data_IF_231543750109
#
_entry.id   IF_231543750109
#
_cell.length_a   1.000
_cell.length_b   1.000
_cell.length_c   1.000
_cell.angle_alpha   90.00
_cell.angle_beta   90.00
_cell.angle_gamma   90.00
#
_symmetry.space_group_name_H-M   'P 1'
#
loop_
_entity.id
_entity.type
_entity.pdbx_description
1 polymer ?
#
# COMPACT_ATOMS: atom_id res chain seq x y z
N UNK A 1 -3.76 6.67 -11.89
CA UNK A 1 -3.91 6.79 -10.16
C UNK A 1 -4.96 6.51 -9.66
N UNK A 2 -5.02 6.25 -8.57
CA UNK A 2 -6.53 6.26 -7.70
C UNK A 2 -6.59 7.96 -6.71
N UNK A 3 -6.80 9.00 -7.19
CA UNK A 3 -6.95 9.63 -6.60
C UNK A 3 -8.13 10.83 -7.39
N UNK A 4 -8.66 10.18 -7.56
CA UNK A 4 -10.06 10.49 -7.99
C UNK A 4 -9.82 11.84 -9.34
N UNK A 5 -8.91 11.79 -9.83
CA UNK A 5 -8.24 12.83 -10.75
C UNK A 5 -7.78 13.59 -10.23
N UNK A 6 -7.19 13.85 -8.81
CA UNK A 6 -6.07 14.59 -8.31
C UNK A 6 -7.53 15.45 -6.55
N UNK A 7 -8.63 14.81 -7.10
CA UNK A 7 -9.39 15.50 -5.91
C UNK A 7 -9.94 15.47 -4.71
N UNK A 8 -9.22 13.88 -4.39
CA UNK A 8 -8.72 12.87 -3.35
C UNK A 8 -7.51 13.39 -2.65
N UNK A 9 -7.28 13.58 -1.26
CA UNK A 9 -6.75 13.19 -0.47
C UNK A 9 -6.59 11.83 0.32
N UNK A 10 -6.31 10.88 0.31
CA UNK A 10 -6.66 9.51 0.84
C UNK A 10 -6.17 9.15 2.29
N UNK A 11 -5.23 9.73 2.71
CA UNK A 11 -4.71 9.66 3.84
C UNK A 11 -3.33 10.44 3.97
N UNK A 12 -2.99 11.36 5.20
CA UNK A 12 -2.02 12.45 5.14
C UNK A 12 -0.51 11.98 4.56
N UNK A 13 -0.63 10.33 4.54
CA UNK A 13 0.65 10.03 3.66
C UNK A 13 0.61 9.85 1.98
N UNK A 14 -0.85 9.87 1.68
CA UNK A 14 -1.37 9.65 -0.05
C UNK A 14 -1.98 11.11 -0.20
N UNK A 15 -0.88 12.07 -0.90
CA UNK A 15 -1.74 13.49 -1.71
C UNK A 15 -2.34 12.70 -2.90
N UNK A 16 -3.05 13.78 -3.29
CA UNK A 16 -4.13 14.00 -4.60
C UNK A 16 -3.07 13.89 -5.56
N UNK A 17 -2.53 13.98 -6.09
CA UNK A 17 -1.53 14.36 -6.86
C UNK A 17 -0.40 13.11 -6.89
N UNK A 18 -0.74 11.82 -6.30
CA UNK A 18 -0.25 10.68 -6.06
C UNK A 18 1.31 10.46 -5.38
N UNK A 19 1.38 11.54 -4.77
CA UNK A 19 2.83 11.09 -3.90
C UNK A 19 2.49 9.95 -2.49
N UNK A 20 3.36 9.33 -2.19
CA UNK A 20 3.12 8.52 -1.19
C UNK A 20 4.72 9.24 0.02
N UNK A 21 4.23 9.95 1.30
CA UNK A 21 5.02 9.68 1.89
C UNK A 21 5.68 8.71 3.07
N UNK A 22 6.64 7.80 2.87
CA UNK A 22 7.22 6.85 3.93
C UNK A 22 8.70 7.16 3.48
N UNK A 23 9.06 7.41 5.07
CA UNK A 23 10.65 7.42 5.37
C UNK A 23 11.09 6.40 5.43
N UNK A 24 10.98 4.79 4.65
CA UNK A 24 11.73 3.67 3.91
C UNK A 24 11.49 4.02 2.29
N UNK A 25 10.75 4.77 1.89
CA UNK A 25 10.75 5.52 -0.06
C UNK A 25 11.46 6.44 0.48
N UNK A 26 12.01 7.64 1.32
CA UNK A 26 12.91 8.77 1.03
C UNK A 26 12.06 10.14 0.54
N UNK A 27 10.80 9.90 1.31
CA UNK A 27 9.41 10.73 0.71
C UNK A 27 8.95 11.48 2.08
N UNK A 28 9.43 10.81 3.17
CA UNK A 28 9.17 11.51 4.26
C UNK A 28 10.19 11.57 5.33
N UNK A 29 10.36 12.08 6.88
CA UNK A 29 11.27 12.16 7.31
C UNK A 29 11.25 11.06 8.64
N UNK A 30 12.46 10.45 9.01
CA UNK A 30 12.40 9.08 9.27
C UNK A 30 14.22 9.32 10.03
N UNK A 31 14.29 8.31 11.28
CA UNK A 31 15.73 8.24 11.37
C UNK A 31 16.34 6.83 10.25
N UNK A 32 17.73 7.04 10.42
CA UNK A 32 18.45 6.71 9.67
C UNK A 32 18.68 4.73 9.15
N UNK A 33 17.82 4.17 10.16
CA UNK A 33 17.44 2.71 9.74
C UNK A 33 16.07 2.54 9.14
N UNK A 34 15.13 3.94 9.46
CA UNK A 34 13.93 4.07 8.79
C UNK A 34 13.43 4.00 7.21
N UNK A 35 14.78 4.23 6.81
CA UNK A 35 15.45 5.12 5.59
C UNK A 35 15.34 3.63 4.55
N UNK A 36 15.81 3.61 2.88
CA UNK A 36 15.87 2.83 2.33
C UNK A 36 17.08 2.50 2.42
N UNK A 37 17.38 1.05 3.11
CA UNK A 37 18.68 0.47 2.60
C UNK A 37 19.36 -0.74 1.63
N UNK A 38 19.78 -0.23 0.52
CA UNK A 38 19.75 -1.43 -0.61
C UNK A 38 20.46 -2.87 -0.15
N UNK A 39 20.62 -2.48 0.95
CA UNK A 39 21.44 -4.23 1.56
C UNK A 39 20.21 -4.49 2.15
N UNK A 40 19.26 -4.58 3.30
CA UNK A 40 18.30 -4.31 4.18
C UNK A 40 17.07 -4.42 3.77
N UNK A 41 17.03 -3.68 2.90
CA UNK A 41 15.38 -2.84 2.36
C UNK A 41 14.86 -3.95 1.64
N UNK A 42 13.52 -4.05 1.74
CA UNK A 42 12.72 -4.96 0.80
C UNK A 42 11.39 -4.46 0.71
N UNK A 43 10.86 -5.61 -0.84
CA UNK A 43 9.09 -5.00 -0.70
C UNK A 43 8.17 -5.14 0.23
N UNK A 44 8.88 -6.15 1.20
CA UNK A 44 8.29 -6.42 2.43
C UNK A 44 7.39 -5.18 3.53
N UNK A 45 8.98 -4.78 3.73
CA UNK A 45 8.78 -3.63 4.40
C UNK A 45 8.07 -2.57 3.87
N UNK A 46 7.93 -2.53 2.46
CA UNK A 46 7.00 -1.13 2.45
C UNK A 46 5.81 -1.85 2.12
N UNK A 47 5.48 -3.07 1.90
CA UNK A 47 3.96 -3.09 2.57
C UNK A 47 3.22 -2.72 3.72
N UNK A 48 4.13 -3.53 4.45
CA UNK A 48 4.36 -3.21 6.34
C UNK A 48 4.38 -1.95 7.09
N UNK A 49 5.34 -1.44 6.00
CA UNK A 49 4.73 0.08 6.28
C UNK A 49 3.50 1.04 5.87
N UNK A 50 3.14 0.87 4.51
CA UNK A 50 2.09 1.03 3.66
C UNK A 50 0.69 0.05 4.96
N UNK A 51 0.81 -0.99 5.38
CA UNK A 51 -0.53 -1.75 5.76
C UNK A 51 -0.18 -0.80 7.30
N UNK A 52 0.70 -0.60 8.05
CA UNK A 52 0.96 0.11 9.55
C UNK A 52 0.83 1.65 9.77
N UNK A 53 1.37 2.74 8.57
CA UNK A 53 0.89 4.23 8.33
C UNK A 53 -0.18 4.25 7.75
N UNK A 54 -0.92 3.50 6.07
CA UNK A 54 -2.22 3.95 5.76
C UNK A 54 -3.03 3.64 5.95
N UNK A 55 -3.11 2.29 6.12
CA UNK A 55 -4.05 1.19 6.71
C UNK A 55 -4.52 1.14 7.81
N UNK A 56 -4.51 2.36 8.65
CA UNK A 56 -4.59 2.63 10.28
C UNK A 56 -6.38 2.73 10.57
N UNK A 57 -6.72 2.83 11.62
CA UNK A 57 -8.02 3.09 12.31
C UNK A 57 -8.39 4.50 12.00
N UNK A 58 -7.61 5.27 12.47
CA UNK A 58 -7.96 6.65 12.34
C UNK A 58 -6.82 7.53 11.56
N UNK A 59 -7.08 7.40 10.65
CA UNK A 59 -5.58 8.13 9.44
C UNK A 59 -5.55 9.41 9.59
N UNK A 60 -6.43 10.20 10.35
CA UNK A 60 -6.35 11.97 10.13
C UNK A 60 -5.32 12.01 11.72
N UNK A 61 -4.78 11.27 12.20
CA UNK A 61 -4.07 11.33 13.07
C UNK A 61 -2.21 10.85 12.71
N UNK A 62 -2.51 10.92 11.66
CA UNK A 62 -1.28 10.93 10.98
C UNK A 62 -0.34 12.26 10.34
N UNK A 63 -1.42 13.10 10.81
CA UNK A 63 -0.99 14.74 10.16
C UNK A 63 -0.24 15.01 11.36
N UNK A 64 0.90 15.69 11.18
CA UNK A 64 1.74 15.65 12.06
C UNK A 64 1.37 16.98 12.90
N UNK A 65 1.47 16.77 14.31
CA UNK A 65 0.87 17.44 15.22
C UNK A 65 -0.27 17.63 15.74
N UNK A 66 -0.90 16.47 14.92
CA UNK A 66 -2.72 16.16 15.27
C UNK A 66 -2.58 15.38 16.39
N UNK A 67 -1.23 14.34 16.63
CA UNK A 67 -1.62 13.43 17.54
C UNK A 67 -1.58 13.57 19.20
N UNK A 68 -1.27 14.95 19.80
CA UNK A 68 -1.75 15.89 20.68
C UNK A 68 -3.11 15.78 20.88
N UNK A 69 -4.20 15.78 20.12
CA UNK A 69 -4.92 15.80 20.04
C UNK A 69 -6.58 14.41 19.75
N UNK A 70 -5.48 13.27 19.84
CA UNK A 70 -5.94 12.39 19.77
C UNK A 70 -7.10 11.97 20.99
N UNK A 71 -6.60 12.17 22.80
CA UNK A 71 -7.51 12.34 23.90
C UNK A 71 -8.63 13.41 23.62
N UNK A 72 -8.27 14.90 23.01
CA UNK A 72 -10.00 15.32 23.14
C UNK A 72 -10.94 15.28 22.02
N UNK A 73 -12.72 15.76 22.44
CA UNK A 73 -12.88 15.37 22.15
C UNK A 73 -13.44 15.89 20.47
N UNK A 74 -12.77 17.41 20.26
CA UNK A 74 -12.52 17.60 19.37
C UNK A 74 -11.63 17.26 18.46
N UNK A 75 -10.67 16.28 18.72
CA UNK A 75 -9.43 15.72 17.53
C UNK A 75 -10.07 14.64 17.11
N UNK A 76 -11.07 13.52 18.30
CA UNK A 76 -11.88 12.73 17.74
C UNK A 76 -12.65 13.02 16.83
N UNK A 77 -13.97 14.26 16.80
CA UNK A 77 -14.92 14.66 15.95
C UNK A 77 -14.10 15.06 14.98
N UNK A 78 -12.72 15.43 14.76
CA UNK A 78 -12.27 15.32 13.82
C UNK A 78 -11.99 14.29 12.82
N UNK A 79 -11.31 13.37 13.70
CA UNK A 79 -10.83 12.21 12.95
C UNK A 79 -12.42 11.52 12.10
N UNK A 80 -13.58 11.31 12.94
CA UNK A 80 -14.44 10.90 12.62
C UNK A 80 -15.50 11.36 11.13
N UNK A 81 -15.09 12.67 11.38
CA UNK A 81 -15.69 13.78 10.15
C UNK A 81 -14.26 13.45 8.52
N UNK A 82 -13.49 13.18 8.79
CA UNK A 82 -12.05 13.05 8.26
C UNK A 82 -12.54 11.51 7.58
N UNK A 83 -12.66 10.62 8.73
CA UNK A 83 -12.66 8.82 8.51
C UNK A 83 -14.44 8.83 7.47
N UNK A 84 -14.96 9.79 7.73
CA UNK A 84 -16.12 9.56 6.79
C UNK A 84 -15.82 10.03 5.16
N UNK A 85 -15.05 11.36 4.86
CA UNK A 85 -14.93 11.43 3.67
C UNK A 85 -13.98 10.93 3.49
N UNK A 86 -13.10 9.88 3.85
CA UNK A 86 -12.36 8.84 3.27
C UNK A 86 -12.88 7.51 2.94
N UNK A 87 -14.23 7.16 3.82
CA UNK A 87 -15.24 5.88 3.20
C UNK A 87 -15.68 6.32 2.32
N UNK A 88 -16.23 7.18 1.60
CA UNK A 88 -16.91 7.73 0.74
C UNK A 88 -15.87 7.98 -0.47
N UNK A 89 -15.21 8.77 -0.87
CA UNK A 89 -14.12 8.11 -1.20
C UNK A 89 -13.50 6.94 -1.90
N UNK A 90 -13.23 6.14 -0.69
CA UNK A 90 -12.41 5.35 -0.31
C UNK A 90 -12.94 3.91 -0.39
N UNK A 91 -13.60 4.15 -1.42
CA UNK A 91 -14.02 1.98 -1.89
C UNK A 91 -12.33 1.69 -1.63
N UNK A 92 -11.73 1.74 -1.26
CA UNK A 92 -10.39 0.79 -1.18
C UNK A 92 -10.70 -0.42 -1.97
N UNK A 93 -11.32 -0.77 -1.55
CA UNK A 93 -12.06 -2.05 -1.92
C UNK A 93 -12.15 -2.54 -3.23
N UNK A 94 -12.79 -1.21 -3.69
CA UNK A 94 -13.26 -1.24 -5.01
C UNK A 94 -11.99 -0.75 -5.70
N UNK A 95 -11.19 0.10 -5.69
CA UNK A 95 -9.54 0.44 -5.88
C UNK A 95 -8.96 -0.74 -5.86
N UNK A 96 -8.52 -2.08 -5.19
CA UNK A 96 -8.31 -3.38 -4.97
C UNK A 96 -9.09 -4.00 -5.92
N UNK A 97 -10.51 -4.21 -6.04
CA UNK A 97 -11.26 -4.40 -6.74
C UNK A 97 -10.84 -4.37 -8.24
N UNK A 98 -10.52 -3.25 -8.40
CA UNK A 98 -10.43 -2.77 -10.27
C UNK A 98 -9.14 -2.67 -10.29
N UNK A 99 -7.89 -2.70 -9.52
CA UNK A 99 -6.89 -2.72 -9.50
C UNK A 99 -6.11 -3.97 -9.68
N UNK A 100 -6.81 -5.11 -9.10
CA UNK A 100 -5.97 -6.42 -8.69
C UNK A 100 -5.01 -6.84 -9.74
N UNK A 101 -5.80 -6.85 -11.32
CA UNK A 101 -4.80 -7.53 -12.14
C UNK A 101 -3.85 -6.50 -12.70
N UNK A 102 -3.92 -5.46 -12.71
CA UNK A 102 -2.67 -4.20 -13.00
C UNK A 102 -1.79 -4.56 -11.80
N UNK A 103 -1.90 -4.73 -10.56
CA UNK A 103 -1.45 -5.04 -9.27
C UNK A 103 -0.57 -6.36 -9.65
N UNK A 104 -1.22 -7.50 -9.60
CA UNK A 104 -0.73 -8.71 -9.65
C UNK A 104 0.13 -8.87 -11.34
N UNK A 105 0.01 -8.32 -12.52
CA UNK A 105 0.75 -8.10 -13.95
C UNK A 105 1.97 -7.40 -13.27
N UNK A 106 1.77 -6.41 -12.34
CA UNK A 106 3.14 -5.37 -12.37
C UNK A 106 4.07 -6.32 -11.32
N UNK A 107 3.56 -7.09 -10.43
CA UNK A 107 4.06 -8.16 -9.08
C UNK A 107 4.89 -9.13 -10.37
N UNK A 108 4.39 -9.93 -11.03
CA UNK A 108 4.62 -10.88 -12.22
C UNK A 108 5.65 -10.32 -12.78
N UNK A 109 5.85 -9.17 -13.78
CA UNK A 109 6.75 -8.61 -13.98
C UNK A 109 7.94 -8.55 -13.16
N UNK A 110 8.10 -7.99 -12.35
CA UNK A 110 9.28 -8.06 -11.09
C UNK A 110 9.49 -9.48 -10.86
N UNK A 111 9.03 -10.19 -10.79
CA UNK A 111 9.49 -11.68 -10.82
C UNK A 111 10.34 -12.09 -11.40
N UNK A 112 9.92 -11.63 -13.03
CA UNK A 112 10.36 -12.58 -14.21
C UNK A 112 11.75 -11.68 -14.18
N UNK A 113 11.74 -9.95 -13.98
CA UNK A 113 13.01 -9.81 -13.89
C UNK A 113 14.11 -9.64 -13.08
N UNK A 114 13.47 -9.97 -12.15
CA UNK A 114 14.65 -10.44 -10.92
C UNK A 114 15.19 -11.93 -10.99
N UNK A 115 13.98 -13.00 -11.45
CA UNK A 115 14.58 -14.35 -12.38
C UNK A 115 15.59 -14.11 -13.15
N UNK A 116 15.48 -13.49 -14.29
CA UNK A 116 16.58 -13.35 -15.03
C UNK A 116 17.64 -12.70 -14.90
N UNK A 117 17.69 -11.99 -13.84
CA UNK A 117 18.73 -11.40 -13.08
C UNK A 117 19.34 -12.24 -12.21
N UNK A 118 19.04 -13.37 -11.77
CA UNK A 118 19.56 -14.40 -10.69
C UNK A 118 19.73 -15.23 -11.40
N UNK A 119 19.03 -15.55 -12.71
CA UNK A 119 20.26 -16.59 -13.60
C UNK A 119 21.71 -16.08 -14.57
N UNK A 120 21.31 -14.79 -14.75
CA UNK A 120 22.94 -14.10 -15.09
C UNK A 120 23.73 -14.31 -13.98
N UNK A 121 22.78 -14.41 -13.35
CA UNK A 121 24.40 -14.52 -11.76
C UNK A 121 25.16 -15.68 -11.61
N UNK A 122 23.89 -16.59 -11.73
CA UNK A 122 24.34 -17.66 -11.02
C UNK A 122 25.38 -19.03 -11.96
N UNK A 123 25.45 -18.04 -13.22
CA UNK A 123 26.37 -18.40 -14.16
C UNK A 123 28.10 -17.97 -13.77
N UNK A 124 28.25 -16.71 -13.24
CA UNK A 124 29.02 -16.35 -12.03
C UNK A 124 29.82 -16.72 -11.26
N UNK A 125 28.88 -17.83 -10.83
CA UNK A 125 29.53 -18.43 -9.40
C UNK A 125 29.56 -18.05 -8.12
N UNK A 126 29.10 -16.79 -7.94
CA UNK A 126 28.43 -16.14 -6.95
C UNK A 126 27.10 -16.84 -6.01
N UNK A 127 27.58 -17.04 -4.82
CA UNK A 127 26.86 -17.95 -3.72
C UNK A 127 26.27 -17.01 -2.62
N UNK A 128 24.30 -17.56 -2.77
CA UNK A 128 23.76 -16.30 -1.78
C UNK A 128 24.08 -15.11 -1.66
N UNK A 129 23.37 -14.72 -2.52
CA UNK A 129 23.27 -13.30 -2.24
C UNK A 129 21.80 -12.37 -1.35
N UNK A 130 21.67 -11.47 -0.91
CA UNK A 130 20.38 -11.09 -0.82
C UNK A 130 19.60 -10.57 -1.47
N UNK A 131 19.83 -10.35 -2.62
CA UNK A 131 18.85 -10.81 -3.90
C UNK A 131 17.98 -11.86 -4.33
N UNK A 132 18.62 -13.72 -3.61
CA UNK A 132 17.89 -14.42 -3.55
C UNK A 132 16.63 -14.76 -2.63
N UNK A 133 16.95 -14.24 -1.48
CA UNK A 133 16.33 -14.10 -0.17
C UNK A 133 15.18 -13.32 -1.02
N UNK A 134 15.63 -12.15 -1.48
CA UNK A 134 14.53 -10.99 -1.50
C UNK A 134 13.93 -11.48 -2.69
N UNK A 135 13.92 -12.00 -3.54
CA UNK A 135 12.78 -12.93 -4.69
C UNK A 135 12.51 -14.28 -4.03
N UNK A 136 12.76 -15.08 -3.45
CA UNK A 136 11.88 -15.95 -2.76
C UNK A 136 10.83 -15.32 -1.83
N UNK A 137 10.40 -14.18 -1.32
CA UNK A 137 10.03 -13.47 -0.32
C UNK A 137 9.41 -12.58 -1.21
N UNK A 138 9.79 -12.13 -2.30
CA UNK A 138 8.83 -11.51 -3.34
C UNK A 138 8.02 -12.37 -3.70
N UNK A 139 7.84 -13.84 -4.15
CA UNK A 139 7.78 -14.56 -4.23
C UNK A 139 6.28 -15.32 -3.78
N UNK A 140 6.54 -15.27 -2.16
CA UNK A 140 5.80 -15.40 -1.40
C UNK A 140 4.32 -14.43 -0.89
N UNK A 141 4.77 -12.98 -1.04
CA UNK A 141 4.06 -12.23 -1.17
C UNK A 141 3.01 -12.17 -2.34
N UNK A 142 3.63 -12.55 -3.40
CA UNK A 142 3.12 -12.26 -4.47
C UNK A 142 1.71 -13.29 -4.58
N UNK A 143 1.88 -14.82 -3.95
CA UNK A 143 1.14 -15.83 -3.66
C UNK A 143 0.11 -15.17 -2.78
N UNK A 144 0.47 -15.18 -1.38
CA UNK A 144 -0.56 -14.28 -0.91
C UNK A 144 -1.63 -13.20 -1.30
N UNK A 145 -0.80 -12.03 -1.76
CA UNK A 145 -1.41 -11.07 -2.32
C UNK A 145 -2.77 -11.32 -3.41
N UNK A 146 -2.19 -12.67 -4.23
CA UNK A 146 -2.93 -13.16 -4.64
C UNK A 146 -4.30 -13.79 -4.57
N UNK A 147 -4.00 -14.82 -3.23
CA UNK A 147 -4.95 -15.60 -2.05
C UNK A 147 -6.29 -14.25 -1.94
N UNK A 148 -5.64 -12.91 -1.16
CA UNK A 148 -6.29 -12.03 -0.88
C UNK A 148 -7.23 -11.21 -1.81
N UNK A 149 -6.31 -10.87 -2.89
CA UNK A 149 -7.00 -10.55 -3.83
C UNK A 149 -8.17 -11.09 -4.54
N UNK A 150 -7.93 -12.39 -4.88
CA UNK A 150 -9.59 -13.05 -5.11
C UNK A 150 -10.64 -13.18 -4.28
N UNK A 151 -10.44 -13.03 -3.10
CA UNK A 151 -11.27 -12.83 -2.00
C UNK A 151 -12.27 -11.66 -2.17
N UNK A 152 -11.86 -10.67 -2.87
CA UNK A 152 -12.21 -9.48 -4.03
C UNK A 152 -13.66 -9.58 -4.95
N UNK A 153 -13.30 -11.30 -5.13
CA UNK A 153 -13.94 -11.98 -6.57
C UNK A 153 -16.01 -11.20 -6.62
N UNK A 154 -16.27 -10.85 -5.11
CA UNK A 154 -18.04 -11.11 -5.32
C UNK A 154 -18.03 -9.80 -5.10
N UNK A 155 -18.99 -9.68 -6.39
CA UNK A 155 -19.44 -8.00 -6.31
C UNK A 155 -20.61 -7.63 -5.39
N UNK A 156 -21.10 -8.61 -5.46
CA UNK A 156 -22.52 -8.41 -3.79
C UNK A 156 -21.44 -7.68 -2.79
N UNK A 157 -20.59 -7.72 -2.49
CA UNK A 157 -19.67 -6.91 -1.24
C UNK A 157 -19.45 -5.78 -1.36
N UNK A 158 -19.95 -5.20 -2.86
CA UNK A 158 -19.60 -3.36 -2.92
C UNK A 158 -20.31 -2.65 -2.76
N UNK A 159 -21.75 -2.92 -1.99
CA UNK A 159 -22.90 -2.20 -1.46
C UNK A 159 -23.74 -1.30 -2.41
N UNK A 160 -23.66 -1.80 -3.89
CA UNK A 160 -24.60 -0.99 -4.76
C UNK A 160 -25.84 -1.72 -4.45
N UNK A 161 -26.38 -0.94 -3.96
CA UNK A 161 -27.80 -0.95 -3.71
C UNK A 161 -28.80 -1.30 -4.64
N UNK A 162 -29.50 -2.15 -5.32
CA UNK A 162 -30.15 -1.97 -6.37
C UNK A 162 -31.07 -0.97 -6.35
N UNK A 163 -30.76 0.26 -7.35
CA UNK A 163 -31.57 1.09 -8.02
C UNK A 163 -32.44 0.02 -8.49
N UNK A 164 -33.03 -0.18 -7.82
CA UNK A 164 -34.85 -1.12 -8.49
C UNK A 164 -35.40 1.13 -8.82
N UNK A 165 -35.39 0.49 -10.43
CA UNK A 165 -36.46 1.62 -11.06
C UNK A 165 -38.05 1.15 -10.61
N UNK A 166 -38.93 1.80 -9.90
CA UNK A 166 -40.12 2.20 -10.34
C UNK A 166 -40.57 3.54 -10.27
#
# INVERSE_FOLDING_TARGET
MTTGNGTVRFNPNLYNDGKVCLSILNTWHGSPEEKWNPQTSNLLQVLVSIQSLIFVPDPYFNEPGFERTRQSATGQQASRDYSFNIRIATAVRKHFFFKKDDILKTVEKWIEEMNADINALSQKGSVWDARLENFQTLKRLHANLKLELSKLSDRSNLGEASSSSE
#
